data_IF_378853499379
#
_entry.id   IF_378853499379
#
_cell.length_a   1.000
_cell.length_b   1.000
_cell.length_c   1.000
_cell.angle_alpha   90.00
_cell.angle_beta   90.00
_cell.angle_gamma   90.00
#
_symmetry.space_group_name_H-M   'P 1'
#
loop_
_entity.id
_entity.type
_entity.pdbx_description
1 polymer ?
#
# COMPACT_ATOMS: atom_id res chain seq x y z
N UNK A 1 -3.66 -0.97 68.66
CA UNK A 1 -2.92 -1.20 67.45
C UNK A 1 -3.02 -0.78 66.19
N UNK A 2 -2.43 0.37 65.42
CA UNK A 2 -2.43 1.19 64.50
C UNK A 2 -2.39 0.12 62.96
N UNK A 3 -3.44 -0.09 62.24
CA UNK A 3 -3.73 -0.65 60.83
C UNK A 3 -3.61 0.28 60.39
N UNK A 4 -2.20 0.57 59.64
CA UNK A 4 -2.10 1.63 58.34
C UNK A 4 -2.78 0.75 57.15
N UNK A 5 -3.92 1.35 56.59
CA UNK A 5 -4.25 0.39 55.38
C UNK A 5 -3.73 1.18 53.80
N UNK A 6 -2.93 1.17 53.59
CA UNK A 6 -2.53 1.92 52.11
C UNK A 6 -3.54 1.32 50.61
N UNK A 7 -3.47 2.79 50.41
CA UNK A 7 -4.67 2.75 49.27
C UNK A 7 -3.53 2.04 47.60
N UNK A 8 -4.14 1.40 47.14
CA UNK A 8 -3.86 1.17 46.11
C UNK A 8 -4.48 1.81 45.04
N UNK A 9 -3.54 2.86 44.59
CA UNK A 9 -4.09 3.39 42.71
C UNK A 9 -3.54 2.48 42.09
N UNK A 10 -4.73 2.05 40.71
CA UNK A 10 -4.04 1.76 39.85
C UNK A 10 -3.97 2.92 38.66
N UNK A 11 -3.05 3.15 38.09
CA UNK A 11 -2.70 3.43 37.19
C UNK A 11 -3.15 2.89 36.23
N UNK A 12 -4.37 3.30 35.50
CA UNK A 12 -4.44 2.82 34.03
C UNK A 12 -3.65 2.97 33.20
N UNK A 13 -2.60 2.08 32.16
CA UNK A 13 -1.99 2.23 31.23
C UNK A 13 -2.50 2.52 30.46
N UNK A 14 -3.17 3.47 29.60
CA UNK A 14 -4.15 3.96 28.42
C UNK A 14 -2.81 3.43 27.37
N UNK A 15 -2.12 2.24 26.58
CA UNK A 15 -1.62 2.39 25.46
C UNK A 15 -2.13 2.97 24.36
N UNK A 16 -1.45 3.78 24.06
CA UNK A 16 -1.58 4.56 22.64
C UNK A 16 -1.40 3.58 21.33
N UNK A 17 -2.60 2.87 21.01
CA UNK A 17 -2.66 2.36 19.57
C UNK A 17 -2.09 3.36 18.41
N UNK A 18 -1.07 3.26 17.69
CA UNK A 18 -0.92 3.90 16.99
C UNK A 18 -1.75 3.99 15.61
N UNK A 19 -2.73 4.71 16.07
CA UNK A 19 -3.84 4.95 14.80
C UNK A 19 -3.01 4.81 13.69
N UNK A 20 -3.84 3.95 12.78
CA UNK A 20 -3.16 4.12 11.16
C UNK A 20 -2.88 5.08 10.48
N UNK A 21 -2.16 6.11 10.00
CA UNK A 21 -1.80 7.17 9.52
C UNK A 21 -2.54 7.24 8.17
N UNK A 22 -3.63 6.57 8.03
CA UNK A 22 -4.22 6.67 6.56
C UNK A 22 -5.79 7.47 6.81
N UNK A 23 -5.76 8.07 6.13
CA UNK A 23 -7.46 8.57 5.92
C UNK A 23 -7.71 8.31 4.73
N UNK A 24 -9.17 8.58 4.21
CA UNK A 24 -9.68 8.74 3.01
C UNK A 24 -9.64 10.31 2.10
N UNK A 25 -9.30 10.17 1.15
CA UNK A 25 -9.41 11.35 0.31
C UNK A 25 -10.83 11.61 -0.55
N UNK A 26 -11.12 10.39 -0.90
CA UNK A 26 -12.30 10.08 -2.00
C UNK A 26 -11.98 8.82 -2.38
N UNK A 27 -13.40 8.61 -3.89
CA UNK A 27 -13.58 7.37 -4.44
C UNK A 27 -13.88 7.89 -6.01
N UNK A 28 -12.70 6.89 -6.95
CA UNK A 28 -13.01 7.01 -8.34
C UNK A 28 -13.52 5.66 -9.04
N UNK A 29 -14.97 5.38 -9.15
CA UNK A 29 -15.20 4.53 -9.29
C UNK A 29 -15.00 3.19 -7.90
N UNK A 30 -14.35 2.65 -8.82
CA UNK A 30 -14.06 1.11 -7.46
C UNK A 30 -12.82 1.75 -6.56
N UNK A 31 -11.78 2.62 -7.25
CA UNK A 31 -11.00 3.04 -6.97
C UNK A 31 -11.05 4.12 -5.65
N UNK A 32 -10.40 3.76 -3.88
CA UNK A 32 -9.80 4.34 -3.36
C UNK A 32 -9.21 5.45 -3.28
N UNK A 33 -9.25 6.74 -2.73
CA UNK A 33 -7.85 7.18 -2.60
C UNK A 33 -8.07 7.70 -1.52
N UNK A 34 -6.26 7.48 -1.13
CA UNK A 34 -6.49 7.80 0.42
C UNK A 34 -4.93 8.38 0.74
N UNK A 35 -5.08 8.63 1.96
CA UNK A 35 -3.48 9.52 1.96
C UNK A 35 -3.31 8.52 3.32
N UNK A 36 -1.59 8.57 3.33
CA UNK A 36 -0.63 8.03 4.76
C UNK A 36 0.18 8.96 4.68
N UNK A 37 0.00 9.49 6.05
CA UNK A 37 0.59 10.24 6.92
C UNK A 37 2.35 9.87 6.98
N UNK A 38 2.23 8.51 7.40
CA UNK A 38 3.40 8.36 7.67
C UNK A 38 4.76 8.37 6.79
N UNK A 39 4.66 8.31 5.50
CA UNK A 39 5.36 8.68 4.36
C UNK A 39 5.45 9.95 3.67
N UNK A 40 5.04 10.66 4.51
CA UNK A 40 5.21 12.53 4.19
C UNK A 40 3.66 12.71 3.22
N UNK A 41 2.53 12.23 3.70
CA UNK A 41 1.64 12.87 2.90
C UNK A 41 1.06 11.84 2.00
N UNK A 42 1.89 11.15 1.28
CA UNK A 42 1.59 9.99 -0.29
C UNK A 42 0.37 10.13 -0.10
N UNK A 43 -0.24 10.29 -1.11
CA UNK A 43 -1.42 10.34 -1.82
C UNK A 43 -1.66 8.79 -2.84
N UNK A 44 -2.27 7.39 -2.63
CA UNK A 44 -2.65 6.50 -3.63
C UNK A 44 -3.76 6.10 -4.14
N UNK A 45 -4.21 5.48 -5.00
CA UNK A 45 -5.12 4.49 -5.31
C UNK A 45 -5.19 3.31 -4.66
N UNK A 46 -5.95 2.91 -4.25
CA UNK A 46 -6.51 1.52 -4.07
C UNK A 46 -7.97 0.99 -4.42
N UNK A 47 -7.41 -0.35 -4.64
CA UNK A 47 -8.96 -1.51 -4.99
C UNK A 47 -8.74 -2.96 -4.94
N UNK A 48 -9.62 -3.48 -4.14
CA UNK A 48 -9.37 -4.74 -3.63
C UNK A 48 -10.03 -5.43 -4.93
N UNK A 49 -9.85 -6.28 -5.36
CA UNK A 49 -10.31 -7.57 -6.87
C UNK A 49 -10.88 -8.36 -5.88
N UNK A 50 -12.11 -9.23 -6.71
CA UNK A 50 -12.68 -10.54 -6.64
C UNK A 50 -12.28 -11.57 -6.64
N UNK A 51 -10.71 -11.65 -7.02
CA UNK A 51 -9.30 -12.43 -6.68
C UNK A 51 -8.99 -12.71 -5.53
N UNK A 52 -9.09 -12.33 -4.69
CA UNK A 52 -8.36 -11.87 -2.89
C UNK A 52 -7.24 -10.45 -2.90
N UNK A 53 -6.85 -10.15 -4.30
CA UNK A 53 -5.79 -9.49 -4.08
C UNK A 53 -6.29 -7.67 -4.13
N UNK A 54 -5.33 -7.24 -2.77
CA UNK A 54 -5.77 -5.48 -2.53
C UNK A 54 -4.99 -4.74 -3.75
N UNK A 55 -4.81 -4.09 -4.49
CA UNK A 55 -3.51 -3.42 -5.56
C UNK A 55 -3.40 -1.90 -5.04
N UNK A 56 -2.30 -1.75 -4.93
CA UNK A 56 -2.07 -0.16 -4.58
C UNK A 56 -1.01 0.69 -5.29
N UNK A 57 -1.35 1.96 -6.23
CA UNK A 57 -0.29 2.47 -6.59
C UNK A 57 -0.12 3.96 -5.91
N UNK A 58 0.55 3.95 -6.15
CA UNK A 58 0.80 6.13 -5.66
C UNK A 58 2.15 6.39 -5.14
N UNK A 59 2.15 7.78 -4.35
CA UNK A 59 3.47 7.97 -3.98
C UNK A 59 4.25 7.78 -3.35
N UNK A 60 5.61 7.87 -2.47
CA UNK A 60 6.39 7.90 -1.43
C UNK A 60 7.26 9.48 -1.57
N UNK A 61 6.77 10.73 -0.73
CA UNK A 61 7.14 11.55 -0.96
C UNK A 61 8.77 11.89 -0.27
N UNK A 62 8.59 10.85 0.71
CA UNK A 62 9.84 10.95 1.79
C UNK A 62 11.21 10.10 1.18
N UNK A 63 10.79 9.19 0.02
CA UNK A 63 11.61 8.56 -0.72
C UNK A 63 11.43 8.91 -2.58
N UNK A 64 11.06 10.28 -2.32
CA UNK A 64 10.96 11.15 -3.55
C UNK A 64 10.48 10.02 -5.07
N UNK A 65 9.59 9.50 -4.69
CA UNK A 65 9.32 7.86 -5.93
C UNK A 65 8.25 7.51 -5.52
N UNK A 66 7.61 6.68 -6.68
CA UNK A 66 6.21 6.00 -6.54
C UNK A 66 6.31 4.31 -5.90
N UNK A 67 5.33 3.67 -5.90
CA UNK A 67 5.27 2.49 -5.74
C UNK A 67 4.04 1.78 -6.23
N UNK A 68 4.52 0.31 -6.74
CA UNK A 68 3.04 -0.42 -6.63
C UNK A 68 2.94 -1.55 -5.20
N UNK A 69 1.82 -1.70 -4.68
CA UNK A 69 1.76 -2.48 -4.18
C UNK A 69 0.82 -3.54 -3.75
N UNK A 70 0.75 -5.22 -3.74
CA UNK A 70 -0.24 -5.85 -3.57
C UNK A 70 0.07 -6.86 -2.27
N UNK A 71 -1.14 -7.39 -1.69
CA UNK A 71 -1.47 -8.40 -0.83
C UNK A 71 -2.42 -9.02 -0.61
N UNK A 72 -2.67 -9.68 -0.28
CA UNK A 72 -4.01 -10.90 -0.66
C UNK A 72 -3.61 -12.22 0.91
N UNK A 73 -4.93 -12.09 1.48
CA UNK A 73 -5.49 -13.06 3.11
C UNK A 73 -4.31 -14.61 2.36
N UNK A 74 -4.64 -14.75 1.14
CA UNK A 74 -4.68 -15.98 0.59
C UNK A 74 -3.24 -16.61 0.98
N UNK A 75 -2.12 -15.39 0.93
CA UNK A 75 -0.52 -15.50 1.11
C UNK A 75 0.37 -15.63 2.07
N UNK A 76 1.20 -16.58 1.82
CA UNK A 76 1.76 -17.01 3.32
C UNK A 76 2.78 -15.63 3.44
N UNK A 77 2.61 -15.85 5.05
CA UNK A 77 3.59 -14.55 5.56
C UNK A 77 5.09 -15.31 5.20
N UNK A 78 5.96 -13.87 4.66
CA UNK A 78 7.41 -14.22 4.42
C UNK A 78 8.01 -13.25 5.59
N UNK A 79 9.45 -13.77 5.98
CA UNK A 79 10.27 -12.59 6.89
C UNK A 79 10.30 -11.25 6.13
N UNK A 80 10.38 -10.44 7.16
CA UNK A 80 10.06 -8.73 6.06
C UNK A 80 11.36 -8.50 5.93
N UNK A 81 12.86 -8.94 5.95
CA UNK A 81 14.15 -8.76 6.06
C UNK A 81 14.37 -9.51 4.39
N UNK A 82 13.76 -10.28 3.82
CA UNK A 82 13.67 -11.16 2.74
C UNK A 82 13.18 -10.00 1.78
N UNK A 83 14.05 -9.84 0.64
CA UNK A 83 13.95 -8.83 -0.53
C UNK A 83 13.66 -10.22 -2.00
N UNK A 84 13.25 -8.97 -2.78
CA UNK A 84 13.05 -10.49 -4.01
C UNK A 84 13.00 -9.59 -5.16
N UNK A 85 12.90 -10.45 -6.59
CA UNK A 85 12.53 -9.02 -7.75
C UNK A 85 10.96 -9.65 -8.28
N UNK A 86 10.21 -8.80 -8.15
CA UNK A 86 8.85 -9.34 -8.87
C UNK A 86 8.71 -8.01 -10.39
N UNK A 87 7.62 -8.94 -11.30
CA UNK A 87 7.91 -8.52 -12.75
C UNK A 87 6.61 -8.28 -13.20
N UNK A 88 6.14 -6.60 -13.67
CA UNK A 88 5.38 -6.47 -14.15
C UNK A 88 5.52 -6.24 -15.75
N UNK A 89 4.26 -6.97 -15.52
CA UNK A 89 3.36 -7.04 -17.66
C UNK A 89 2.67 -6.37 -18.01
N UNK A 90 3.02 -5.30 -18.91
CA UNK A 90 1.51 -5.05 -19.30
C UNK A 90 1.71 -5.24 -20.64
N UNK A 91 0.52 -5.03 -21.51
CA UNK A 91 0.47 -5.37 -23.08
C UNK A 91 1.55 -4.58 -23.99
N UNK A 92 2.15 -3.38 -23.48
CA UNK A 92 3.76 -2.69 -24.06
C UNK A 92 4.88 -3.17 -23.64
N UNK A 93 4.73 -3.22 -22.43
CA UNK A 93 6.18 -3.35 -21.51
C UNK A 93 6.27 -3.94 -20.00
N UNK A 94 7.26 -4.59 -20.00
CA UNK A 94 8.00 -5.40 -18.99
C UNK A 94 9.22 -4.87 -17.97
N UNK A 95 8.63 -5.10 -16.65
CA UNK A 95 9.40 -4.53 -16.01
C UNK A 95 9.44 -4.91 -14.73
N UNK A 96 10.73 -5.28 -13.85
CA UNK A 96 11.44 -5.60 -12.91
C UNK A 96 11.80 -4.78 -11.82
N UNK A 97 11.52 -4.98 -10.13
CA UNK A 97 11.83 -4.18 -9.33
C UNK A 97 11.95 -5.29 -8.09
N UNK A 98 12.99 -4.60 -7.33
CA UNK A 98 13.04 -4.95 -6.15
C UNK A 98 11.87 -4.94 -5.29
N UNK A 99 11.20 -6.00 -4.47
CA UNK A 99 10.04 -5.86 -3.60
C UNK A 99 10.46 -5.82 -2.11
N UNK A 100 10.12 -5.54 -1.19
CA UNK A 100 10.17 -4.82 0.15
C UNK A 100 8.81 -6.45 1.18
N UNK A 101 9.35 -7.18 1.24
CA UNK A 101 8.04 -7.78 2.29
C UNK A 101 7.16 -7.13 3.20
N UNK A 102 6.10 -7.20 3.23
CA UNK A 102 5.20 -6.20 4.36
C UNK A 102 3.93 -7.03 4.26
N UNK A 103 3.00 -6.55 5.81
CA UNK A 103 1.60 -7.45 5.98
C UNK A 103 1.06 -5.75 5.93
N UNK A 104 -0.09 -6.15 5.83
CA UNK A 104 -1.01 -4.83 5.95
C UNK A 104 -2.46 -5.32 6.18
N UNK A 105 -3.08 -4.64 7.12
CA UNK A 105 -4.15 -5.56 7.78
C UNK A 105 -4.45 -6.96 7.77
N UNK A 106 -3.11 -7.39 8.27
CA UNK A 106 -3.27 -9.06 8.02
C UNK A 106 -3.25 -9.61 7.30
N UNK A 107 -3.04 -8.87 5.76
CA UNK A 107 -2.45 -9.40 4.39
C UNK A 107 -1.55 -9.50 4.10
N UNK A 108 -0.70 -10.41 4.52
CA UNK A 108 0.79 -10.60 3.78
C UNK A 108 1.17 -10.74 2.57
N UNK A 109 1.81 -9.54 1.87
CA UNK A 109 2.21 -8.75 0.67
C UNK A 109 3.69 -8.33 0.24
N UNK A 110 3.92 -7.12 -0.52
CA UNK A 110 4.80 -6.74 -1.01
C UNK A 110 4.72 -5.68 -1.74
N UNK A 111 5.76 -4.22 -1.53
CA UNK A 111 5.78 -3.36 -2.06
C UNK A 111 7.12 -3.00 -2.97
N UNK A 112 6.88 -2.88 -4.26
CA UNK A 112 8.00 -2.44 -5.10
C UNK A 112 7.90 -0.90 -4.98
N UNK A 113 9.47 -0.39 -4.96
CA UNK A 113 9.37 1.17 -5.03
C UNK A 113 9.76 1.72 -6.18
N UNK A 114 9.62 2.31 -6.98
CA UNK A 114 10.15 3.18 -8.61
C UNK A 114 10.65 4.24 -8.06
N UNK A 115 12.17 5.02 -8.62
CA UNK A 115 12.99 6.40 -8.33
C UNK A 115 11.76 7.44 -9.16
N UNK A 116 11.35 6.82 -10.44
CA UNK A 116 10.40 7.62 -11.39
C UNK A 116 8.77 7.46 -10.76
N UNK A 117 8.39 8.15 -9.81
CA UNK A 117 6.88 8.47 -9.49
C UNK A 117 6.16 8.05 -11.14
N UNK A 118 6.62 8.89 -11.92
CA UNK A 118 5.53 8.37 -13.09
C UNK A 118 5.43 6.92 -13.70
N UNK A 119 6.65 5.95 -13.08
CA UNK A 119 6.64 5.30 -14.28
C UNK A 119 5.57 4.36 -13.33
N UNK A 120 5.59 4.37 -12.06
CA UNK A 120 4.35 3.15 -11.50
C UNK A 120 3.26 3.89 -12.22
N UNK A 121 2.35 5.02 -12.20
CA UNK A 121 1.18 5.79 -12.64
C UNK A 121 1.10 5.17 -13.91
N UNK A 122 2.22 5.16 -15.19
CA UNK A 122 1.88 4.61 -16.54
C UNK A 122 1.54 3.56 -16.46
N UNK A 123 2.57 2.40 -15.86
CA UNK A 123 1.99 0.78 -15.19
C UNK A 123 0.38 1.23 -15.05
N UNK A 124 0.34 1.84 -14.11
CA UNK A 124 -1.52 1.78 -13.39
C UNK A 124 -2.21 2.08 -14.78
N UNK A 125 -2.13 3.18 -15.69
CA UNK A 125 -3.51 3.54 -16.81
C UNK A 125 -3.71 2.71 -17.78
N UNK A 126 -2.97 1.12 -17.65
CA UNK A 126 -3.09 0.40 -18.61
C UNK A 126 -3.93 -0.36 -18.76
N UNK A 127 -4.41 -0.96 -19.23
CA UNK A 127 -6.04 -1.68 -19.36
C UNK A 127 -5.73 -2.84 -18.08
N UNK A 128 -4.82 -3.53 -18.34
CA UNK A 128 -4.27 -4.80 -17.58
C UNK A 128 -2.72 -4.82 -16.97
N UNK A 129 -2.54 -5.34 -15.59
CA UNK A 129 -1.41 -5.77 -15.39
C UNK A 129 -1.25 -7.31 -14.66
N UNK A 130 0.00 -7.92 -15.33
CA UNK A 130 0.25 -8.95 -14.69
C UNK A 130 1.79 -9.02 -14.06
N UNK A 131 1.21 -9.87 -12.72
CA UNK A 131 2.77 -9.84 -11.84
C UNK A 131 3.31 -10.78 -11.73
N UNK A 132 4.39 -11.08 -11.79
CA UNK A 132 5.05 -12.40 -11.67
C UNK A 132 6.01 -12.30 -10.06
N UNK A 133 6.16 -12.62 -8.94
CA UNK A 133 6.49 -12.97 -7.57
C UNK A 133 7.63 -13.34 -7.70
N UNK A 134 8.42 -13.10 -6.53
CA UNK A 134 9.85 -13.95 -6.54
C UNK A 134 9.57 -15.34 -6.73
N UNK A 135 8.77 -15.68 -5.78
CA UNK A 135 8.80 -16.99 -5.89
C UNK A 135 7.88 -18.09 -7.10
N UNK A 136 7.87 -17.13 -7.98
CA UNK A 136 7.15 -18.06 -9.40
C UNK A 136 5.23 -17.14 -9.10
N UNK A 137 4.76 -17.17 -8.13
CA UNK A 137 3.52 -17.07 -7.94
C UNK A 137 2.97 -15.80 -8.85
N UNK A 138 2.02 -16.05 -9.60
CA UNK A 138 1.62 -14.85 -10.61
C UNK A 138 -0.02 -14.68 -10.17
N UNK A 139 -0.37 -13.06 -10.98
CA UNK A 139 -1.16 -12.70 -10.62
C UNK A 139 -1.93 -11.84 -11.94
N UNK A 140 -3.26 -11.60 -12.38
CA UNK A 140 -3.54 -10.38 -13.24
C UNK A 140 -4.45 -9.41 -12.90
N UNK A 141 -4.75 -8.46 -12.94
CA UNK A 141 -6.19 -7.70 -12.66
C UNK A 141 -6.54 -6.93 -13.80
N UNK A 142 -7.62 -6.10 -13.78
CA UNK A 142 -7.94 -5.48 -14.53
C UNK A 142 -7.95 -4.13 -14.23
N UNK A 143 -6.86 -3.07 -14.64
CA UNK A 143 -6.94 -1.36 -14.24
C UNK A 143 -7.97 -0.77 -14.78
N UNK A 144 -9.53 -1.61 -15.25
CA UNK A 144 -10.18 -0.41 -15.50
C UNK A 144 -10.53 0.20 -14.70
N UNK A 145 -10.45 2.07 -15.00
CA UNK A 145 -11.47 3.05 -14.03
C UNK A 145 -9.70 3.28 -13.49
N UNK A 146 -8.32 3.15 -13.54
CA UNK A 146 -7.38 3.44 -12.70
C UNK A 146 -6.79 4.54 -12.99
N UNK A 147 -6.96 5.14 -14.49
CA UNK A 147 -6.49 6.12 -14.89
C UNK A 147 -7.01 7.33 -14.68
N UNK A 148 -8.89 7.04 -13.86
CA UNK A 148 -9.93 8.78 -13.40
C UNK A 148 -9.16 8.04 -12.11
N UNK A 149 -8.56 7.47 -11.42
CA UNK A 149 -8.16 7.15 -10.09
C UNK A 149 -7.00 8.36 -9.81
N UNK A 150 -6.04 7.60 -10.74
CA UNK A 150 -4.76 8.21 -10.79
C UNK A 150 -4.79 10.20 -10.91
N UNK A 151 -5.87 10.80 -11.74
CA UNK A 151 -5.80 11.88 -11.65
C UNK A 151 -6.36 12.07 -10.67
N UNK A 152 -7.74 11.86 -9.83
CA UNK A 152 -8.12 12.47 -8.59
C UNK A 152 -6.84 12.20 -7.30
N UNK A 153 -6.21 10.91 -7.45
CA UNK A 153 -4.77 10.69 -6.34
C UNK A 153 -3.76 12.05 -6.81
N UNK A 154 -3.28 12.74 -7.82
CA UNK A 154 -2.57 13.90 -8.39
C UNK A 154 -3.40 14.87 -7.71
N UNK A 155 -4.61 15.12 -7.72
CA UNK A 155 -4.87 16.82 -7.06
C UNK A 155 -4.88 16.60 -5.36
N UNK A 156 -4.87 14.74 -4.87
CA UNK A 156 -4.65 14.41 -3.29
C UNK A 156 -3.68 15.19 -3.15
N UNK A 157 -2.70 14.62 -4.11
CA UNK A 157 -1.45 14.78 -3.63
C UNK A 157 -0.86 16.05 -4.10
N UNK A 158 -1.28 17.08 -4.76
CA UNK A 158 -1.43 18.16 -5.32
C UNK A 158 -1.52 19.43 -3.95
N UNK A 159 -2.72 18.59 -3.18
CA UNK A 159 -3.59 19.44 -2.00
C UNK A 159 -2.12 19.08 -1.05
N UNK A 160 -1.32 18.18 -0.78
CA UNK A 160 -0.82 18.21 0.12
C UNK A 160 0.59 18.81 0.58
N UNK A 161 0.84 19.67 -0.08
CA UNK A 161 1.81 20.45 -0.58
C UNK A 161 3.39 20.13 -1.27
#
# INVERSE_FOLDING_TARGET
>A
MKHLVIGLVWVALSGNWAEAQVSEWGTSGDWHVRIDAAVGNGCYIEKDFESGIRLAFGYLPDLEGGFISAFSADWLERPLDETGNVKFFTSEEKFAGEVEMMVRDGMPGGRAFFNNPAFALEIAKRRSLRVLGPEGGEFEVDLTGSARAIAEMERCQAAQG
#
